data_IF_734854773580
#
_entry.id   IF_734854773580
#
_cell.length_a   1.000
_cell.length_b   1.000
_cell.length_c   1.000
_cell.angle_alpha   90.00
_cell.angle_beta   90.00
_cell.angle_gamma   90.00
#
_symmetry.space_group_name_H-M   'P 1'
#
loop_
_entity.id
_entity.type
_entity.pdbx_description
1 polymer ?
#
# COMPACT_ATOMS: atom_id res chain seq x y z
N UNK A 1 -7.30 -3.62 -2.07
CA UNK A 1 -5.92 -3.82 -1.70
C UNK A 1 -5.86 -5.42 -2.47
N UNK A 2 -4.61 -5.87 -2.57
CA UNK A 2 -4.01 -7.10 -3.40
C UNK A 2 -3.81 -7.92 -2.24
N UNK A 3 -3.86 -9.34 -2.46
CA UNK A 3 -3.97 -10.62 -1.59
C UNK A 3 -1.63 -10.74 -1.12
N UNK A 4 -1.39 -9.85 -2.04
CA UNK A 4 0.20 -9.48 -1.87
C UNK A 4 0.34 -8.80 -0.84
N UNK A 5 -0.54 -7.54 -0.76
CA UNK A 5 -0.21 -6.83 -0.17
C UNK A 5 -1.19 -7.00 1.24
N UNK A 6 -1.81 -7.61 1.48
CA UNK A 6 -2.58 -7.89 2.57
C UNK A 6 -1.66 -8.71 3.44
N UNK A 7 -1.42 -10.06 2.78
CA UNK A 7 -0.15 -10.97 3.83
C UNK A 7 1.19 -10.34 3.89
N UNK A 8 1.61 -8.89 3.07
CA UNK A 8 2.69 -8.27 3.58
C UNK A 8 1.86 -7.25 4.73
N UNK A 9 1.25 -6.90 4.79
CA UNK A 9 0.91 -5.62 5.86
C UNK A 9 0.66 -6.62 7.06
N UNK A 10 -0.22 -7.67 7.03
CA UNK A 10 -0.62 -8.55 8.39
C UNK A 10 1.11 -9.18 8.81
N UNK A 11 2.00 -9.83 7.87
CA UNK A 11 2.94 -10.41 8.74
C UNK A 11 4.11 -9.13 9.04
N UNK A 12 4.32 -8.03 8.28
CA UNK A 12 5.43 -7.05 8.42
C UNK A 12 5.25 -5.98 9.53
N UNK A 13 3.58 -5.65 9.35
CA UNK A 13 3.31 -4.77 10.85
C UNK A 13 3.55 -4.56 11.71
N UNK A 14 3.94 -6.10 12.14
CA UNK A 14 4.44 -6.79 13.70
C UNK A 14 5.45 -6.13 14.38
N UNK A 15 6.06 -5.26 14.94
CA UNK A 15 7.19 -4.87 15.46
C UNK A 15 8.49 -5.57 15.34
N UNK A 16 8.22 -6.68 16.05
CA UNK A 16 9.30 -7.63 16.23
C UNK A 16 9.66 -8.50 14.92
N UNK A 17 8.77 -8.49 13.95
CA UNK A 17 9.24 -8.98 12.18
C UNK A 17 9.92 -7.56 11.49
N UNK A 18 9.26 -6.67 12.35
CA UNK A 18 9.82 -5.81 11.40
C UNK A 18 11.17 -5.05 11.96
N UNK A 19 11.30 -4.99 13.00
CA UNK A 19 12.65 -5.14 13.57
C UNK A 19 13.68 -5.95 13.08
N UNK A 20 13.41 -7.46 13.31
CA UNK A 20 14.41 -8.55 12.49
C UNK A 20 14.64 -8.34 11.23
N UNK A 21 13.67 -7.61 9.97
CA UNK A 21 13.45 -7.31 8.69
C UNK A 21 14.71 -6.22 8.45
N UNK A 22 14.46 -5.39 9.10
CA UNK A 22 14.67 -4.04 8.93
C UNK A 22 16.33 -4.28 8.96
N UNK A 23 16.84 -4.43 10.80
CA UNK A 23 18.06 -4.83 11.27
C UNK A 23 19.02 -5.57 10.15
N UNK A 24 18.37 -6.67 9.12
CA UNK A 24 18.76 -7.02 8.30
C UNK A 24 19.17 -6.92 6.64
N UNK A 25 18.24 -5.81 6.65
CA UNK A 25 18.40 -5.09 5.29
C UNK A 25 19.45 -3.68 5.41
N UNK A 26 19.31 -3.03 6.20
CA UNK A 26 19.84 -1.79 6.98
C UNK A 26 21.31 -1.72 7.19
N UNK A 27 21.84 -0.66 6.55
CA UNK A 27 23.31 -0.25 6.65
C UNK A 27 23.74 -0.93 8.22
N UNK A 28 25.04 -1.84 8.47
CA UNK A 28 25.37 -2.02 9.87
C UNK A 28 25.49 -0.88 10.59
N UNK A 29 26.28 0.11 10.27
CA UNK A 29 27.16 1.38 10.87
C UNK A 29 25.60 2.01 11.19
N UNK A 30 24.43 2.30 10.54
CA UNK A 30 23.78 2.70 10.96
C UNK A 30 22.50 1.79 11.73
N UNK A 31 22.18 0.31 11.76
CA UNK A 31 21.48 -0.42 12.75
C UNK A 31 22.47 -0.40 14.00
N UNK A 32 23.83 0.08 13.94
CA UNK A 32 24.40 0.26 15.58
C UNK A 32 24.11 1.46 16.10
N UNK A 33 23.30 2.70 15.30
CA UNK A 33 23.18 3.67 16.09
C UNK A 33 21.46 3.65 16.48
N UNK A 34 20.75 2.63 16.15
CA UNK A 34 19.76 2.54 16.66
C UNK A 34 19.68 2.11 18.08
N UNK A 35 18.42 2.25 18.61
CA UNK A 35 18.57 2.00 20.90
C UNK A 35 18.15 0.19 20.23
N UNK A 36 18.41 -0.42 21.48
CA UNK A 36 17.50 -1.75 21.45
C UNK A 36 16.21 -1.53 21.68
N UNK A 37 15.49 -0.73 21.67
CA UNK A 37 13.87 -0.52 21.12
C UNK A 37 13.15 -1.04 20.05
N UNK A 38 12.39 -1.65 20.22
CA UNK A 38 11.38 -2.44 19.03
C UNK A 38 10.87 -0.84 18.15
N UNK A 39 10.61 -1.40 16.97
CA UNK A 39 10.20 0.16 16.32
C UNK A 39 8.73 0.25 16.55
N UNK A 40 8.10 1.88 16.61
CA UNK A 40 6.40 1.82 16.44
C UNK A 40 6.34 1.80 14.94
N UNK A 41 5.13 1.39 14.77
CA UNK A 41 4.86 1.03 13.47
C UNK A 41 3.56 2.94 13.42
N UNK A 42 3.84 3.90 12.57
CA UNK A 42 3.30 4.92 12.46
C UNK A 42 1.82 4.86 11.47
N UNK A 43 0.57 5.48 12.02
CA UNK A 43 -0.44 5.23 10.73
C UNK A 43 0.24 6.04 9.50
N UNK A 44 -0.31 5.46 8.42
CA UNK A 44 -0.32 5.69 6.85
C UNK A 44 -0.82 7.00 6.64
N UNK A 45 -1.43 7.91 7.85
CA UNK A 45 -1.92 9.44 7.59
C UNK A 45 -0.66 10.20 7.98
N UNK A 46 0.25 9.57 8.29
CA UNK A 46 1.79 10.39 8.50
C UNK A 46 2.20 10.50 7.73
N UNK A 47 1.84 9.99 5.88
CA UNK A 47 2.69 10.37 5.33
C UNK A 47 1.16 11.16 3.85
N UNK A 48 0.39 11.23 4.28
CA UNK A 48 -0.35 11.27 3.08
C UNK A 48 -2.07 11.84 4.09
N UNK A 49 -2.73 12.54 4.53
CA UNK A 49 -4.23 12.53 4.54
C UNK A 49 -4.98 13.29 3.90
N UNK A 50 -4.83 13.44 2.91
CA UNK A 50 -5.53 13.75 1.01
C UNK A 50 -5.48 12.51 0.51
N UNK A 51 -4.57 11.58 0.72
CA UNK A 51 -4.81 10.37 -0.19
C UNK A 51 -4.63 9.21 0.47
N UNK A 52 -5.27 8.74 1.25
CA UNK A 52 -5.17 7.69 2.19
C UNK A 52 -4.70 6.48 1.49
N UNK A 53 -4.40 6.23 0.19
CA UNK A 53 -4.39 4.48 -0.02
C UNK A 53 -4.09 4.17 -0.97
N UNK A 54 -2.69 4.76 -1.62
CA UNK A 54 -1.78 4.31 -2.61
C UNK A 54 -0.26 3.73 -2.78
N UNK A 55 0.35 4.03 -1.42
CA UNK A 55 1.45 4.92 -1.52
C UNK A 55 2.75 4.64 -0.94
N UNK A 56 1.59 4.51 0.81
CA UNK A 56 2.85 3.73 1.55
C UNK A 56 2.48 2.76 2.36
N UNK A 57 3.27 1.24 2.06
CA UNK A 57 3.07 0.12 3.00
C UNK A 57 3.00 0.33 4.45
N UNK A 58 4.51 0.32 4.76
CA UNK A 58 4.65 0.51 6.04
C UNK A 58 5.44 1.75 6.81
N UNK A 59 4.98 2.52 7.74
CA UNK A 59 6.03 3.70 8.32
C UNK A 59 6.58 3.11 9.45
N UNK A 60 7.37 3.24 9.76
CA UNK A 60 8.39 2.61 11.47
C UNK A 60 9.40 3.56 12.15
N UNK A 61 8.72 4.06 12.86
CA UNK A 61 9.85 5.10 14.08
C UNK A 61 10.62 4.05 14.77
N UNK A 62 11.94 4.18 14.87
CA UNK A 62 13.31 4.20 15.67
C UNK A 62 13.57 4.91 16.01
N UNK A 63 14.12 4.34 17.47
CA UNK A 63 15.34 5.59 18.70
C UNK A 63 16.10 5.23 18.29
N UNK A 64 17.09 6.38 18.16
CA UNK A 64 18.15 6.10 17.75
C UNK A 64 19.28 6.08 19.71
N UNK A 65 20.30 5.37 19.73
CA UNK A 65 20.69 5.61 20.88
C UNK A 65 21.14 6.92 21.29
N UNK A 66 21.21 8.27 20.62
CA UNK A 66 21.30 9.26 20.97
C UNK A 66 20.22 10.32 21.28
N UNK A 67 19.23 9.41 21.81
CA UNK A 67 17.25 10.10 22.05
C UNK A 67 16.85 10.77 20.94
N UNK A 68 17.25 10.51 19.93
CA UNK A 68 16.44 11.04 18.66
C UNK A 68 15.75 9.95 17.77
N UNK A 69 14.83 10.59 17.57
CA UNK A 69 14.00 9.47 16.33
C UNK A 69 14.57 9.13 14.84
N UNK A 70 14.58 8.20 13.99
CA UNK A 70 14.91 7.98 13.17
C UNK A 70 13.65 7.14 12.23
N UNK A 71 13.76 6.99 10.90
CA UNK A 71 12.67 6.55 10.43
C UNK A 71 12.53 5.32 9.39
N UNK A 72 11.92 4.48 9.25
CA UNK A 72 12.32 3.39 8.18
C UNK A 72 11.17 3.48 7.42
N UNK A 73 11.37 3.53 5.87
CA UNK A 73 9.98 3.65 5.40
C UNK A 73 10.06 2.26 4.49
N UNK A 74 9.21 1.19 5.23
CA UNK A 74 8.73 -0.04 4.11
C UNK A 74 8.08 -0.16 3.30
N UNK A 75 8.49 0.05 1.91
CA UNK A 75 7.38 -0.28 0.84
C UNK A 75 7.45 -2.08 0.16
N UNK A 76 6.80 -2.45 -0.54
CA UNK A 76 5.80 -3.13 -0.84
C UNK A 76 6.02 -3.19 -2.41
N UNK A 77 6.45 -3.66 -3.45
CA UNK A 77 6.58 -3.56 -4.63
C UNK A 77 6.35 -5.16 -5.19
N UNK A 78 5.31 -5.28 -5.56
CA UNK A 78 4.49 -6.40 -6.29
C UNK A 78 3.87 -5.91 -7.84
N UNK A 79 4.07 -5.10 -8.02
CA UNK A 79 3.89 -4.56 -8.89
C UNK A 79 3.32 -4.96 -10.66
N UNK A 80 2.81 -4.21 -11.01
CA UNK A 80 1.97 -4.48 -12.61
C UNK A 80 2.88 -3.43 -13.58
N UNK A 81 4.66 -3.77 -13.13
CA UNK A 81 5.59 -3.01 -14.24
C UNK A 81 6.25 -2.16 -13.07
N UNK A 82 7.79 -1.92 -13.44
CA UNK A 82 7.84 -1.09 -12.28
C UNK A 82 7.98 0.41 -12.62
N UNK A 83 8.02 0.89 -11.47
CA UNK A 83 8.14 2.54 -11.12
C UNK A 83 9.20 3.07 -11.20
N UNK A 84 9.37 3.73 -12.52
CA UNK A 84 10.58 4.34 -13.10
C UNK A 84 10.67 5.92 -12.08
N UNK A 85 9.21 6.67 -11.80
CA UNK A 85 10.00 7.59 -10.85
C UNK A 85 9.47 6.91 -9.06
N UNK A 86 10.37 5.78 -8.26
CA UNK A 86 10.07 5.26 -7.02
C UNK A 86 11.30 6.44 -6.35
N UNK A 87 12.32 6.77 -6.70
CA UNK A 87 13.02 7.55 -5.88
C UNK A 87 12.26 9.23 -6.10
N UNK A 88 11.64 9.73 -6.89
CA UNK A 88 10.77 10.72 -6.14
C UNK A 88 9.39 10.24 -5.39
N UNK A 89 8.82 9.58 -5.84
CA UNK A 89 7.86 8.97 -4.73
C UNK A 89 8.52 9.05 -3.02
N UNK A 90 9.48 8.18 -3.05
CA UNK A 90 10.00 8.30 -1.65
C UNK A 90 10.24 9.57 -1.36
N UNK A 91 11.34 9.91 -2.19
CA UNK A 91 11.53 11.92 -1.29
C UNK A 91 10.66 12.69 -1.33
N UNK A 92 9.49 11.95 -1.76
CA UNK A 92 7.85 13.00 -1.68
C UNK A 92 7.51 12.83 -0.40
N UNK A 93 7.57 11.49 0.47
CA UNK A 93 7.22 10.97 1.56
C UNK A 93 8.19 11.50 2.67
N UNK A 94 9.41 11.38 2.20
CA UNK A 94 10.83 11.80 3.48
C UNK A 94 10.34 13.18 3.77
N UNK A 95 9.88 14.38 2.79
CA UNK A 95 9.43 15.64 2.53
C UNK A 95 8.21 15.69 3.87
N UNK A 96 7.37 14.87 3.36
CA UNK A 96 6.25 15.09 4.28
C UNK A 96 6.18 14.38 5.88
N UNK A 97 7.25 13.61 5.57
CA UNK A 97 7.51 13.42 7.16
C UNK A 97 8.07 14.36 7.88
N UNK A 98 9.23 14.81 7.54
CA UNK A 98 9.65 16.14 8.00
C UNK A 98 8.93 17.28 7.98
N UNK A 99 8.09 17.44 7.12
CA UNK A 99 7.18 18.22 7.70
C UNK A 99 6.14 18.87 8.62
N UNK A 100 5.65 16.99 8.98
CA UNK A 100 4.84 16.85 10.33
C UNK A 100 5.83 16.86 11.27
N UNK A 101 7.06 16.24 11.40
CA UNK A 101 8.12 16.09 12.35
C UNK A 101 8.14 17.70 12.76
N UNK A 102 8.16 18.63 11.92
CA UNK A 102 9.05 19.73 12.25
C UNK A 102 7.84 20.76 12.61
N UNK A 103 6.33 20.38 12.14
CA UNK A 103 5.16 20.82 12.78
C UNK A 103 4.77 20.45 14.39
N UNK A 104 5.12 18.86 14.23
CA UNK A 104 4.89 18.11 16.11
C UNK A 104 6.01 18.89 16.92
N UNK A 105 7.69 19.16 16.56
CA UNK A 105 8.44 20.07 16.83
C UNK A 105 8.35 21.48 16.34
N UNK A 106 8.43 22.35 17.19
CA UNK A 106 8.93 23.66 16.45
C UNK A 106 9.96 24.35 16.65
N UNK A 107 10.95 23.41 17.45
CA UNK A 107 11.89 23.83 17.73
C UNK A 107 13.66 22.42 17.30
N UNK A 108 12.79 21.67 16.34
CA UNK A 108 13.63 20.81 15.82
C UNK A 108 14.32 21.39 14.73
N UNK A 109 16.07 21.30 14.67
CA UNK A 109 17.09 22.09 14.43
C UNK A 109 17.89 20.94 13.58
N UNK A 110 17.78 19.64 13.31
CA UNK A 110 18.49 18.28 12.39
C UNK A 110 16.85 17.46 12.47
N UNK A 111 17.08 17.39 10.72
CA UNK A 111 15.81 16.48 10.31
C UNK A 111 15.94 15.03 10.83
N UNK A 112 15.16 13.99 11.38
CA UNK A 112 15.66 12.66 11.77
C UNK A 112 15.90 12.11 10.56
N UNK A 113 16.78 11.09 10.25
CA UNK A 113 16.51 10.21 9.26
C UNK A 113 15.83 9.37 8.56
N UNK A 114 15.58 9.43 7.63
CA UNK A 114 15.00 8.53 6.61
C UNK A 114 15.55 7.63 6.19
N UNK A 115 14.86 6.21 5.78
CA UNK A 115 15.65 5.01 5.03
C UNK A 115 14.28 4.53 4.42
N UNK A 116 14.59 4.64 3.37
CA UNK A 116 13.53 3.91 2.37
C UNK A 116 13.75 2.35 2.11
N UNK A 117 13.32 1.23 2.07
CA UNK A 117 13.45 0.14 1.73
C UNK A 117 12.16 -0.50 1.25
N UNK A 118 12.74 -0.63 -0.13
CA UNK A 118 11.69 -1.61 -0.82
C UNK A 118 11.55 -2.90 -0.97
N UNK A 119 10.88 -4.07 -0.66
CA UNK A 119 10.93 -5.02 -1.45
C UNK A 119 10.02 -5.53 -2.35
N UNK A 120 10.73 -6.05 -3.28
CA UNK A 120 10.58 -5.94 -4.68
C UNK A 120 10.34 -7.70 -5.51
N UNK A 121 9.46 -7.95 -5.51
CA UNK A 121 8.98 -9.68 -5.97
C UNK A 121 8.20 -9.57 -7.36
N UNK A 122 8.74 -8.42 -8.21
CA UNK A 122 7.99 -8.45 -9.76
C UNK A 122 8.47 -9.57 -10.59
N UNK A 123 8.18 -10.01 -11.65
CA UNK A 123 8.45 -11.06 -12.64
C UNK A 123 9.97 -11.07 -13.52
N UNK A 124 10.47 -9.82 -13.22
CA UNK A 124 12.04 -9.40 -13.93
C UNK A 124 12.33 -8.88 -13.14
N UNK A 125 13.99 -9.07 -12.96
CA UNK A 125 15.07 -7.96 -12.22
C UNK A 125 14.80 -6.90 -12.45
N UNK A 126 14.52 -5.70 -11.47
CA UNK A 126 14.59 -4.25 -11.54
C UNK A 126 15.57 -4.00 -11.91
N UNK A 127 14.75 -2.62 -13.01
CA UNK A 127 15.87 -1.92 -13.62
C UNK A 127 15.84 -0.63 -13.30
N UNK A 128 14.69 -0.09 -13.05
CA UNK A 128 14.43 1.07 -12.95
C UNK A 128 15.48 2.06 -11.64
N UNK A 129 15.15 3.46 -11.96
CA UNK A 129 16.34 3.92 -11.00
C UNK A 129 15.94 3.92 -9.93
N UNK A 130 17.54 4.23 -9.24
CA UNK A 130 17.51 3.48 -7.53
C UNK A 130 17.76 4.88 -6.82
N UNK A 131 18.24 5.60 -7.34
CA UNK A 131 18.22 7.18 -6.93
C UNK A 131 17.74 8.87 -7.84
N UNK A 132 17.22 9.64 -7.06
CA UNK A 132 17.28 10.76 -7.56
C UNK A 132 17.75 11.40 -8.96
N UNK A 133 19.06 11.28 -8.83
CA UNK A 133 20.17 12.12 -9.79
C UNK A 133 20.20 10.79 -11.30
N UNK A 134 19.32 10.20 -10.87
CA UNK A 134 19.00 8.83 -12.05
C UNK A 134 18.49 9.06 -12.84
N UNK A 135 16.98 10.50 -12.38
CA UNK A 135 15.92 10.71 -13.38
C UNK A 135 16.47 12.20 -13.50
N UNK A 136 17.25 12.88 -13.19
CA UNK A 136 18.02 13.91 -13.76
C UNK A 136 18.24 13.77 -15.04
N UNK A 137 17.56 14.90 -16.48
CA UNK A 137 18.03 14.99 -17.31
C UNK A 137 19.43 15.20 -17.69
N UNK A 138 20.35 14.86 -16.88
CA UNK A 138 21.94 14.89 -17.37
C UNK A 138 22.53 14.07 -17.22
N UNK A 139 23.63 14.12 -17.96
CA UNK A 139 24.67 12.88 -17.84
C UNK A 139 26.28 13.24 -18.45
N UNK A 140 27.12 12.19 -17.71
CA UNK A 140 28.76 12.81 -17.76
C UNK A 140 29.19 13.59 -16.93
N UNK A 141 29.83 14.71 -17.10
CA UNK A 141 30.46 15.70 -16.97
C UNK A 141 29.79 16.78 -16.17
N UNK A 142 28.11 17.05 -16.96
CA UNK A 142 27.53 18.08 -16.90
C UNK A 142 26.54 17.44 -15.41
N UNK A 143 26.54 16.03 -14.90
CA UNK A 143 25.66 16.12 -14.01
C UNK A 143 26.96 16.01 -12.58
N UNK A 144 28.00 15.62 -12.85
CA UNK A 144 28.93 16.25 -11.72
C UNK A 144 29.75 17.53 -11.40
N UNK A 145 29.11 18.25 -12.14
CA UNK A 145 29.28 19.50 -12.01
C UNK A 145 28.19 20.19 -11.19
N UNK A 146 27.46 19.53 -11.04
CA UNK A 146 26.01 19.80 -10.30
C UNK A 146 25.61 18.92 -9.03
N UNK A 147 26.58 17.94 -9.00
CA UNK A 147 26.45 16.91 -7.50
C UNK A 147 25.94 17.07 -6.64
N UNK A 148 26.51 18.56 -5.77
CA UNK A 148 26.49 18.86 -5.02
C UNK A 148 25.16 19.81 -4.50
N UNK A 149 24.15 19.97 -5.96
CA UNK A 149 23.25 20.91 -5.52
C UNK A 149 22.58 20.10 -6.08
N UNK A 150 22.37 19.02 -6.84
CA UNK A 150 20.88 17.62 -6.85
C UNK A 150 21.22 16.87 -5.68
N UNK A 151 19.51 16.90 -4.93
CA UNK A 151 19.41 15.96 -3.78
C UNK A 151 19.90 14.66 -4.34
N UNK A 152 20.82 13.81 -3.59
CA UNK A 152 21.27 12.57 -2.97
C UNK A 152 20.10 11.79 -2.67
N UNK A 153 19.15 11.38 -2.82
CA UNK A 153 17.79 10.43 -2.21
C UNK A 153 17.64 9.09 -2.83
N UNK A 154 17.84 8.10 -2.70
CA UNK A 154 17.72 6.96 -3.03
C UNK A 154 16.77 5.67 -1.89
N UNK A 155 16.92 4.59 -1.81
CA UNK A 155 16.89 3.62 -1.48
C UNK A 155 17.57 2.24 -1.32
N UNK A 156 17.31 1.74 -0.41
CA UNK A 156 17.34 0.12 -0.30
C UNK A 156 16.38 -0.84 -1.08
N UNK A 157 17.20 -1.37 -2.01
CA UNK A 157 16.35 -2.55 -2.91
C UNK A 157 16.22 -3.95 -2.24
N UNK A 158 15.59 -4.65 -1.96
CA UNK A 158 15.67 -6.36 -1.65
C UNK A 158 14.63 -6.46 -2.80
N UNK A 159 15.60 -7.32 -4.02
CA UNK A 159 14.75 -7.93 -5.21
C UNK A 159 14.58 -9.35 -4.95
N UNK A 160 13.97 -10.01 -4.53
CA UNK A 160 13.44 -11.67 -4.01
C UNK A 160 14.08 -12.20 -5.22
N UNK A 161 13.68 -11.51 -6.59
CA UNK A 161 14.52 -12.60 -7.51
C UNK A 161 15.31 -12.82 -7.70
N UNK A 162 16.28 -12.02 -7.08
CA UNK A 162 17.77 -12.63 -6.93
C UNK A 162 17.95 -13.34 -5.50
N UNK A 163 17.32 -13.57 -4.29
CA UNK A 163 17.52 -13.87 -3.55
C UNK A 163 17.90 -15.55 -3.56
N UNK A 164 18.75 -16.32 -3.26
CA UNK A 164 18.62 -17.64 -3.59
C UNK A 164 16.73 -18.10 -2.72
N UNK A 165 16.88 -19.25 -2.64
CA UNK A 165 15.44 -20.32 -1.80
C UNK A 165 16.22 -20.45 -0.28
N UNK A 166 17.46 -20.83 -0.02
CA UNK A 166 18.10 -20.99 0.48
C UNK A 166 18.68 -20.35 1.77
N UNK A 167 18.64 -18.95 1.10
CA UNK A 167 18.77 -18.23 2.01
C UNK A 167 17.22 -17.60 2.83
N UNK A 168 16.61 -17.63 1.90
CA UNK A 168 14.77 -16.86 2.60
C UNK A 168 14.60 -18.37 3.64
N UNK A 169 14.89 -19.46 2.90
CA UNK A 169 14.98 -20.56 4.27
C UNK A 169 15.19 -20.68 5.33
N UNK A 170 16.43 -19.72 5.86
CA UNK A 170 17.11 -19.69 7.46
C UNK A 170 15.99 -18.43 7.75
N UNK A 171 15.25 -17.89 7.39
CA UNK A 171 14.60 -16.46 7.84
C UNK A 171 13.05 -16.69 8.36
N UNK A 172 12.86 -18.10 8.61
CA UNK A 172 11.91 -18.77 9.56
C UNK A 172 10.44 -17.89 8.83
N UNK A 173 9.71 -17.06 9.79
CA UNK A 173 8.43 -16.29 9.52
C UNK A 173 8.83 -15.30 8.14
N UNK A 174 9.85 -14.78 8.28
CA UNK A 174 10.02 -13.80 7.52
C UNK A 174 10.41 -13.89 6.22
N UNK A 175 11.21 -15.58 6.20
CA UNK A 175 12.06 -16.22 4.81
C UNK A 175 10.24 -16.75 4.22
N UNK A 176 9.69 -17.63 4.97
CA UNK A 176 8.99 -18.03 4.67
C UNK A 176 7.46 -17.17 3.43
N UNK A 177 7.56 -16.05 4.46
CA UNK A 177 6.87 -15.07 3.49
C UNK A 177 7.09 -14.61 2.60
N UNK A 178 8.25 -14.40 2.55
CA UNK A 178 9.00 -14.05 1.08
C UNK A 178 9.58 -15.17 -0.18
N UNK A 179 9.67 -16.28 0.01
CA UNK A 179 9.18 -17.78 -0.68
C UNK A 179 7.89 -17.52 -1.17
N UNK A 180 7.27 -16.97 -0.47
CA UNK A 180 5.66 -17.18 -0.91
C UNK A 180 5.07 -16.02 -2.38
N UNK A 181 5.72 -14.94 -1.41
CA UNK A 181 5.77 -13.83 -2.36
C UNK A 181 6.53 -14.18 -3.96
N UNK A 182 7.60 -14.61 -3.48
CA UNK A 182 8.67 -14.78 -4.47
C UNK A 182 8.43 -15.40 -5.70
N UNK A 183 7.32 -16.80 -5.51
CA UNK A 183 6.90 -17.87 -6.29
C UNK A 183 5.28 -17.83 -6.96
N UNK A 184 4.29 -16.30 -5.69
CA UNK A 184 3.25 -16.23 -6.21
C UNK A 184 2.71 -16.70 -7.87
N UNK A 185 3.84 -16.30 -8.55
CA UNK A 185 3.29 -16.37 -9.89
C UNK A 185 3.79 -17.32 -10.81
N UNK A 186 3.95 -18.36 -10.16
CA UNK A 186 4.08 -19.83 -10.76
C UNK A 186 3.35 -20.49 -10.98
N UNK A 187 2.12 -20.74 -9.86
CA UNK A 187 0.85 -21.07 -9.97
C UNK A 187 1.21 -22.83 -9.52
N UNK A 188 2.14 -23.10 -8.57
CA UNK A 188 1.85 -24.22 -7.79
C UNK A 188 2.68 -24.05 -6.38
N UNK A 189 2.64 -22.87 -5.27
CA UNK A 189 2.91 -22.93 -4.56
C UNK A 189 2.59 -23.83 -3.60
N UNK A 190 1.49 -24.93 -3.55
CA UNK A 190 1.19 -26.08 -2.60
C UNK A 190 1.86 -27.14 -2.96
N UNK A 191 2.37 -27.51 -4.45
CA UNK A 191 3.11 -28.43 -4.86
C UNK A 191 4.64 -28.09 -4.27
N UNK A 192 4.82 -26.75 -4.00
CA UNK A 192 6.63 -26.49 -3.02
C UNK A 192 6.48 -26.61 -1.71
N UNK A 193 5.41 -26.74 -0.86
CA UNK A 193 5.12 -26.72 0.55
C UNK A 193 5.95 -28.07 0.94
N UNK A 194 6.24 -29.05 0.34
CA UNK A 194 7.18 -30.46 1.29
C UNK A 194 8.39 -29.70 0.88
N UNK A 195 8.51 -29.05 0.27
CA UNK A 195 9.98 -28.45 -0.12
C UNK A 195 10.39 -27.85 1.60
N UNK A 196 9.50 -26.84 1.26
CA UNK A 196 9.19 -25.49 2.54
C UNK A 196 9.08 -26.49 4.06
N UNK A 197 8.74 -27.71 4.42
CA UNK A 197 8.40 -28.46 5.75
C UNK A 197 9.13 -27.48 6.64
N UNK A 198 10.60 -27.76 6.71
CA UNK A 198 11.48 -27.03 7.83
C UNK A 198 11.32 -25.31 8.06
N UNK A 199 10.68 -24.92 6.66
CA UNK A 199 10.80 -23.45 7.14
C UNK A 199 9.24 -23.03 7.76
N UNK A 200 8.43 -24.02 6.91
CA UNK A 200 6.87 -24.06 7.67
C UNK A 200 7.11 -23.63 9.46
N UNK A 201 7.93 -25.08 9.79
CA UNK A 201 8.09 -25.13 11.36
C UNK A 201 8.76 -23.69 11.87
N UNK A 202 9.67 -23.41 11.54
CA UNK A 202 10.31 -22.40 12.00
C UNK A 202 9.82 -21.14 11.94
N UNK A 203 8.97 -20.61 10.60
CA UNK A 203 7.68 -19.90 10.92
C UNK A 203 7.04 -19.89 11.73
N UNK A 204 6.23 -21.06 12.55
CA UNK A 204 5.13 -21.04 13.07
C UNK A 204 5.61 -21.00 14.49
N UNK A 205 7.13 -21.42 14.53
CA UNK A 205 7.55 -21.39 16.15
C UNK A 205 8.17 -20.10 16.33
N UNK A 206 8.27 -19.01 15.80
CA UNK A 206 8.46 -17.30 15.71
C UNK A 206 7.07 -16.68 15.33
N UNK A 207 6.05 -16.89 14.41
CA UNK A 207 5.22 -16.19 14.27
C UNK A 207 3.42 -16.99 14.77
N UNK A 208 3.78 -17.70 15.34
CA UNK A 208 2.41 -18.49 15.95
C UNK A 208 1.44 -18.60 14.91
N UNK A 209 0.78 -19.36 15.78
CA UNK A 209 -0.78 -20.03 14.62
C UNK A 209 -1.54 -18.79 13.76
N UNK A 210 -1.62 -17.07 14.23
CA UNK A 210 -2.20 -16.12 13.41
C UNK A 210 -1.51 -15.78 12.01
N UNK A 211 -0.13 -15.91 12.24
CA UNK A 211 0.71 -16.12 11.35
C UNK A 211 0.66 -16.93 10.25
N UNK A 212 0.30 -18.27 10.53
CA UNK A 212 0.72 -19.86 9.87
C UNK A 212 -1.11 -19.26 9.14
N UNK A 213 -2.37 -18.66 9.96
CA UNK A 213 -3.58 -19.02 9.44
C UNK A 213 -3.49 -17.29 7.96
N UNK A 214 -2.44 -16.15 8.31
CA UNK A 214 -2.36 -15.44 7.29
C UNK A 214 -1.68 -15.88 5.96
N UNK A 215 -1.10 -16.27 6.13
CA UNK A 215 -0.09 -17.75 4.62
C UNK A 215 -1.12 -18.55 4.42
N UNK A 216 -1.76 -19.60 5.11
CA UNK A 216 -2.66 -20.41 4.40
C UNK A 216 -3.91 -19.34 3.49
N UNK A 217 -4.17 -18.64 4.15
CA UNK A 217 -5.06 -17.33 3.00
C UNK A 217 -4.66 -17.14 2.50
N UNK A 218 -3.42 -16.37 2.20
CA UNK A 218 -2.54 -15.79 1.18
C UNK A 218 -2.43 -17.05 0.36
N UNK A 219 -2.26 -18.60 0.34
CA UNK A 219 -2.08 -19.53 -0.25
C UNK A 219 -3.05 -19.57 -0.97
N UNK A 220 -4.07 -19.72 -0.76
CA UNK A 220 -5.60 -20.12 -1.02
C UNK A 220 -6.34 -19.12 -1.81
N UNK A 221 -6.24 -17.60 -1.30
CA UNK A 221 -6.17 -16.72 -2.36
C UNK A 221 -5.69 -16.61 -3.99
N UNK A 222 -4.41 -17.17 -3.94
CA UNK A 222 -3.85 -17.16 -5.01
C UNK A 222 -3.27 -18.41 -6.25
N UNK A 223 -3.89 -19.10 -5.24
CA UNK A 223 -3.83 -20.32 -5.80
C UNK A 223 -5.31 -20.93 -6.74
N UNK A 224 -4.28 -21.45 -7.98
CA UNK A 224 -5.78 -21.52 -8.71
C UNK A 224 -6.36 -22.98 -9.18
N UNK A 225 -5.47 -24.19 -8.68
CA UNK A 225 -5.85 -25.43 -8.91
C UNK A 225 -6.43 -26.04 -7.14
N UNK A 226 -7.24 -27.00 -7.25
CA UNK A 226 -8.13 -27.40 -6.18
C UNK A 226 -6.72 -27.95 -5.16
N UNK A 227 -6.91 -27.50 -3.56
CA UNK A 227 -5.51 -27.58 -2.91
C UNK A 227 -5.72 -27.92 -1.70
N UNK A 228 -7.08 -28.23 -1.12
CA UNK A 228 -7.77 -28.54 0.21
C UNK A 228 -7.12 -29.61 0.57
N UNK A 229 -7.09 -30.74 -0.28
CA UNK A 229 -6.05 -32.32 0.30
C UNK A 229 -4.93 -32.04 0.34
N UNK A 230 -4.61 -31.42 -0.64
CA UNK A 230 -2.70 -31.39 -0.54
C UNK A 230 -2.00 -30.32 0.85
N UNK A 231 -3.02 -29.34 0.86
CA UNK A 231 -2.84 -28.98 2.22
C UNK A 231 -3.16 -29.58 3.30
N UNK A 232 -3.98 -30.16 3.23
CA UNK A 232 -4.32 -30.68 4.29
C UNK A 232 -3.23 -32.36 4.95
N UNK A 233 -3.07 -32.71 3.91
CA UNK A 233 -1.63 -33.75 3.60
C UNK A 233 -0.57 -32.73 4.40
N UNK A 234 0.00 -31.80 3.74
CA UNK A 234 0.88 -31.01 4.58
C UNK A 234 0.90 -31.15 6.08
N UNK A 235 -0.03 -30.11 6.61
CA UNK A 235 -0.04 -29.52 7.75
C UNK A 235 -0.22 -30.97 8.86
N UNK A 236 -0.31 -32.29 8.12
CA UNK A 236 -0.04 -33.12 8.79
C UNK A 236 1.07 -33.80 8.96
N UNK A 237 2.40 -33.50 7.99
CA UNK A 237 3.46 -33.86 8.44
C UNK A 237 3.85 -32.60 9.14
N UNK A 238 3.03 -31.38 9.00
CA UNK A 238 4.07 -30.24 9.36
C UNK A 238 3.55 -30.19 10.83
N UNK A 239 2.52 -29.99 11.19
CA UNK A 239 1.73 -30.03 12.50
C UNK A 239 0.12 -30.71 12.45
N UNK A 240 0.81 -31.99 12.86
CA UNK A 240 -0.66 -32.83 12.97
C UNK A 240 -1.67 -32.32 14.07
N UNK A 241 -1.24 -31.81 14.93
CA UNK A 241 -1.97 -31.78 16.48
C UNK A 241 -3.07 -30.20 16.24
N UNK A 242 -2.36 -29.43 14.74
CA UNK A 242 -3.16 -27.99 14.38
C UNK A 242 -3.65 -28.44 13.09
N UNK A 243 -4.14 -29.56 12.69
CA UNK A 243 -4.57 -29.85 11.26
C UNK A 243 -5.98 -29.08 11.36
N UNK A 244 -6.65 -29.61 12.00
CA UNK A 244 -8.18 -29.00 11.85
C UNK A 244 -8.49 -27.74 13.23
N UNK A 245 -7.61 -27.13 13.69
CA UNK A 245 -7.39 -25.73 13.45
C UNK A 245 -7.78 -24.90 12.66
N UNK A 246 -6.54 -24.94 11.57
CA UNK A 246 -5.86 -24.38 10.40
C UNK A 246 -6.87 -24.74 9.45
N UNK A 247 -7.25 -25.41 9.37
CA UNK A 247 -8.17 -26.12 8.45
C UNK A 247 -9.78 -24.99 8.46
N UNK A 248 -10.14 -25.23 9.95
CA UNK A 248 -11.04 -23.96 10.78
C UNK A 248 -11.26 -23.11 10.73
N UNK A 249 -10.27 -22.69 10.91
CA UNK A 249 -9.42 -21.13 10.45
C UNK A 249 -9.22 -20.10 9.47
N UNK A 250 -8.61 -21.77 8.14
CA UNK A 250 -9.27 -20.68 7.03
C UNK A 250 -10.24 -20.74 6.53
N UNK A 251 -11.32 -21.98 6.84
CA UNK A 251 -12.84 -21.48 6.14
C UNK A 251 -13.70 -20.47 6.92
N UNK A 252 -13.13 -20.03 8.51
CA UNK A 252 -14.06 -19.15 9.07
C UNK A 252 -13.58 -17.69 8.26
N UNK A 253 -12.27 -17.70 7.99
CA UNK A 253 -11.67 -16.56 7.29
C UNK A 253 -12.04 -16.10 5.81
N UNK A 254 -12.32 -17.38 5.34
CA UNK A 254 -13.16 -16.55 3.74
C UNK A 254 -14.00 -16.40 3.70
N UNK A 255 -15.02 -17.01 4.85
CA UNK A 255 -16.49 -16.36 4.72
C UNK A 255 -16.36 -15.22 5.70
N UNK A 256 -15.74 -14.80 6.64
CA UNK A 256 -15.73 -13.77 6.95
C UNK A 256 -15.38 -12.04 5.94
N UNK A 257 -14.14 -12.83 5.14
CA UNK A 257 -13.34 -12.10 4.20
C UNK A 257 -14.37 -11.50 3.11
N UNK A 258 -15.47 -13.01 2.70
CA UNK A 258 -16.61 -12.57 1.66
C UNK A 258 -17.41 -11.80 2.19
N UNK A 259 -17.94 -12.36 3.41
CA UNK A 259 -19.34 -10.94 3.94
C UNK A 259 -18.66 -9.96 4.19
N UNK A 260 -17.46 -9.62 4.62
CA UNK A 260 -16.54 -8.06 4.94
C UNK A 260 -16.62 -7.48 3.32
N UNK A 261 -16.20 -8.27 2.55
CA UNK A 261 -16.35 -7.66 0.98
C UNK A 261 -17.34 -6.93 0.72
N UNK A 262 -18.56 -8.18 0.95
CA UNK A 262 -19.85 -7.65 0.50
C UNK A 262 -20.44 -6.30 1.52
N UNK A 263 -20.35 -6.17 2.47
CA UNK A 263 -20.39 -5.59 3.36
C UNK A 263 -19.74 -3.29 2.86
N UNK A 264 -18.43 -3.77 2.54
CA UNK A 264 -17.38 -2.92 1.78
C UNK A 264 -18.48 -2.73 0.42
N UNK A 265 -18.39 -3.46 -0.74
CA UNK A 265 -19.14 -3.18 -1.92
C UNK A 265 -20.28 -2.67 -1.66
N UNK A 266 -21.10 -2.84 -0.71
CA UNK A 266 -22.65 -2.03 -0.26
C UNK A 266 -22.42 -1.04 0.01
N UNK A 267 -21.68 -0.97 0.99
CA UNK A 267 -21.39 0.57 1.51
C UNK A 267 -20.89 1.54 0.45
N UNK A 268 -19.84 1.08 -0.38
CA UNK A 268 -19.39 2.18 -1.45
C UNK A 268 -20.80 2.00 -3.06
N UNK A 269 -21.38 0.68 -3.26
CA UNK A 269 -22.49 1.65 -3.95
C UNK A 269 -23.62 2.09 -3.21
N UNK A 270 -23.70 2.72 -1.66
CA UNK A 270 -24.55 3.28 -1.53
C UNK A 270 -24.54 4.22 -1.68
N UNK A 271 -23.03 5.07 -1.19
CA UNK A 271 -22.00 6.07 -1.20
C UNK A 271 -22.36 6.72 -2.78
N UNK A 272 -21.62 5.85 -3.87
CA UNK A 272 -22.00 6.16 -5.45
C UNK A 272 -23.91 6.73 -5.92
N UNK A 273 -24.16 5.49 -5.49
CA UNK A 273 -25.98 5.54 -5.72
C UNK A 273 -26.37 7.15 -4.87
N UNK A 274 -25.77 7.59 -3.53
CA UNK A 274 -26.06 8.88 -3.38
C UNK A 274 -26.09 9.87 -3.57
N UNK A 275 -24.42 9.37 -4.37
CA UNK A 275 -24.16 11.24 -5.02
C UNK A 275 -24.89 10.79 -6.60
N UNK A 276 -25.00 10.17 -7.11
CA UNK A 276 -25.63 10.32 -8.35
C UNK A 276 -27.21 10.27 -8.05
N UNK A 277 -27.94 10.41 -7.15
CA UNK A 277 -29.12 10.77 -6.48
C UNK A 277 -28.97 12.04 -6.70
N UNK A 278 -27.90 12.23 -5.76
CA UNK A 278 -27.55 13.98 -5.39
C UNK A 278 -27.99 14.65 -6.72
N UNK A 279 -27.00 14.33 -7.77
CA UNK A 279 -26.70 14.72 -8.92
C UNK A 279 -28.19 15.14 -9.67
N UNK A 280 -28.75 13.69 -10.22
CA UNK A 280 -30.06 14.03 -10.49
C UNK A 280 -31.24 14.74 -10.36
N UNK A 281 -31.12 15.22 -8.84
CA UNK A 281 -31.96 15.67 -8.01
C UNK A 281 -31.48 17.15 -8.29
N UNK A 282 -29.94 17.41 -8.51
CA UNK A 282 -30.12 19.36 -8.34
C UNK A 282 -30.30 19.15 -9.81
N UNK A 283 -30.12 18.61 -10.95
CA UNK A 283 -30.70 19.29 -12.16
C UNK A 283 -31.84 18.96 -12.06
N UNK A 284 -32.72 18.16 -11.68
CA UNK A 284 -33.76 18.23 -11.60
C UNK A 284 -34.43 19.10 -10.88
N UNK A 285 -34.29 19.85 -10.22
CA UNK A 285 -34.56 21.07 -9.75
C UNK A 285 -33.91 22.22 -10.37
N UNK A 286 -32.73 22.08 -10.76
CA UNK A 286 -32.87 23.68 -11.93
C UNK A 286 -33.31 23.77 -13.01
N UNK A 287 -33.82 22.53 -13.49
CA UNK A 287 -34.58 22.95 -14.58
C UNK A 287 -36.13 22.98 -14.26
N UNK A 288 -36.29 22.88 -13.04
CA UNK A 288 -37.78 23.13 -12.72
C UNK A 288 -37.65 24.54 -11.73
N UNK A 289 -36.35 25.08 -11.33
CA UNK A 289 -36.06 26.51 -11.18
C UNK A 289 -36.03 27.49 -12.79
N UNK A 290 -35.58 27.13 -13.33
CA UNK A 290 -35.17 27.94 -14.53
C UNK A 290 -37.02 28.09 -15.52
N UNK A 291 -37.17 26.82 -15.15
CA UNK A 291 -38.91 26.96 -15.97
C UNK A 291 -39.55 27.79 -14.85
N UNK A 292 -39.77 27.89 -13.78
CA UNK A 292 -40.64 28.83 -12.95
C UNK A 292 -40.13 30.45 -12.83
N UNK A 293 -39.02 30.83 -13.13
CA UNK A 293 -38.22 31.69 -13.18
C UNK A 293 -38.36 32.50 -14.84
N UNK A 294 -38.00 31.89 -15.76
CA UNK A 294 -37.72 32.22 -17.02
C UNK A 294 -38.57 31.63 -17.83
N UNK A 295 -39.64 30.93 -17.32
CA UNK A 295 -41.06 30.00 -18.20
C UNK A 295 -40.40 28.65 -19.16
N UNK A 296 -40.35 28.89 -20.67
CA UNK A 296 -40.94 27.67 -21.20
C UNK A 296 -38.98 27.34 -21.35
N UNK A 297 -38.62 25.90 -20.84
CA UNK A 297 -37.31 25.42 -20.66
C UNK A 297 -37.22 25.11 -22.17
N UNK A 298 -35.90 25.70 -23.27
CA UNK A 298 -35.54 25.60 -24.40
C UNK A 298 -34.66 24.28 -24.58
N UNK A 299 -35.23 23.52 -25.26
CA UNK A 299 -34.31 22.11 -25.24
C UNK A 299 -32.65 21.96 -25.63
N UNK A 300 -32.02 22.98 -25.86
CA UNK A 300 -30.58 23.38 -25.81
C UNK A 300 -30.25 23.66 -24.06
N UNK A 301 -30.89 23.88 -23.38
CA UNK A 301 -30.60 24.43 -21.80
C UNK A 301 -30.72 23.24 -20.94
N UNK A 302 -31.84 22.22 -21.51
CA UNK A 302 -32.27 20.88 -21.25
C UNK A 302 -31.06 20.13 -21.59
N UNK A 303 -30.55 19.98 -21.86
CA UNK A 303 -29.12 19.12 -22.67
C UNK A 303 -27.96 19.67 -22.17
N UNK A 304 -27.77 21.05 -21.96
CA UNK A 304 -26.29 21.53 -21.16
C UNK A 304 -26.72 21.37 -19.26
N UNK A 305 -27.86 21.02 -18.84
CA UNK A 305 -27.96 20.81 -17.83
C UNK A 305 -27.72 19.11 -17.11
N UNK A 306 -28.57 18.60 -18.48
CA UNK A 306 -28.13 16.94 -18.25
C UNK A 306 -26.47 16.67 -17.84
N UNK A 307 -25.85 17.54 -19.26
CA UNK A 307 -24.06 17.42 -19.10
C UNK A 307 -23.31 18.06 -18.38
N UNK A 308 -23.81 18.64 -17.70
CA UNK A 308 -22.92 19.44 -17.02
C UNK A 308 -22.42 18.85 -15.77
N UNK A 309 -20.90 18.83 -15.26
CA UNK A 309 -20.59 18.54 -14.24
C UNK A 309 -20.88 18.91 -13.01
N UNK A 310 -20.61 18.29 -11.59
CA UNK A 310 -21.05 18.70 -10.18
C UNK A 310 -20.66 20.64 -9.65
N UNK A 311 -19.98 20.76 -9.56
CA UNK A 311 -19.72 22.17 -10.10
C UNK A 311 -20.22 22.93 -10.46
N UNK A 312 -20.29 22.81 -12.21
CA UNK A 312 -21.70 23.57 -12.79
C UNK A 312 -22.56 23.58 -12.39
N UNK A 313 -23.14 22.46 -11.88
CA UNK A 313 -24.76 22.74 -11.46
C UNK A 313 -24.89 23.48 -10.17
N UNK A 314 -23.87 23.23 -9.17
CA UNK A 314 -23.76 24.01 -7.68
C UNK A 314 -23.81 25.79 -8.14
N UNK A 315 -22.97 25.84 -8.80
CA UNK A 315 -23.28 27.23 -9.76
C UNK A 315 -24.22 28.28 -10.21
N UNK A 316 -25.08 27.32 -10.97
CA UNK A 316 -25.81 27.57 -11.46
C UNK A 316 -26.88 27.91 -10.30
N UNK A 317 -26.98 26.91 -9.57
CA UNK A 317 -28.43 26.90 -8.58
C UNK A 317 -27.91 27.97 -7.74
N UNK A 318 -26.52 28.80 -7.49
CA UNK A 318 -26.30 29.68 -6.48
C UNK A 318 -26.59 31.25 -7.65
N UNK A 319 -26.34 30.95 -9.08
CA UNK A 319 -26.34 32.23 -9.53
C UNK A 319 -27.85 32.90 -10.11
N UNK A 320 -28.76 31.67 -10.06
CA UNK A 320 -30.26 31.87 -10.44
C UNK A 320 -30.80 32.99 -10.14
N UNK A 321 -30.37 33.43 -8.60
CA UNK A 321 -30.96 34.69 -7.85
C UNK A 321 -30.80 35.68 -8.61
N UNK A 322 -29.53 35.63 -9.34
CA UNK A 322 -29.14 36.88 -9.74
C UNK A 322 -28.83 37.49 -11.50
N UNK A 323 -28.91 36.31 -12.26
CA UNK A 323 -29.09 35.87 -13.26
C UNK A 323 -30.76 36.18 -14.04
N UNK A 324 -30.28 37.40 -14.98
CA UNK A 324 -31.74 37.96 -15.33
C UNK A 324 -32.00 37.02 -16.65
N UNK A 325 -31.32 36.04 -17.24
CA UNK A 325 -31.91 35.23 -18.59
C UNK A 325 -31.01 33.60 -18.54
N UNK A 326 -31.69 32.89 -19.38
CA UNK A 326 -31.53 31.71 -19.12
C UNK A 326 -29.84 31.23 -19.75
N UNK A 327 -29.56 32.45 -20.44
CA UNK A 327 -28.04 31.95 -21.09
C UNK A 327 -27.45 32.71 -20.09
N UNK A 328 -27.58 33.64 -19.71
CA UNK A 328 -26.74 34.41 -18.52
C UNK A 328 -26.15 33.58 -16.89
N UNK A 329 -27.47 32.63 -17.16
CA UNK A 329 -27.27 31.43 -15.97
C UNK A 329 -26.20 30.54 -16.16
N UNK A 330 -26.67 29.94 -17.67
CA UNK A 330 -26.03 28.81 -17.92
C UNK A 330 -24.28 28.97 -18.53
N UNK A 331 -23.99 30.49 -18.89
CA UNK A 331 -22.93 31.00 -19.08
C UNK A 331 -21.71 29.72 -18.27
#
# INVERSE_FOLDING_TARGET
>A
MTPHDELVKTIFSRPEVADTQLRAVLPPAFVEALADELPELMPASVVDESFPERHVDLLFRFRLKGGRDAFALLLFEHQSGEDGMMPWRLLRYAVRIWEREQRENPGLRRLSPIVPVVLYHGPRPWRAPRRLTELVALRGPSLEAVRDVVPECGFILEDLGHVPDEVLETQALIGFTKLLLKHAREGSLVDRLPRWLETWKAAEAVGGAGAMVALLRYIASIERRPMERRIRRFLQDATPERVEDYMSWADMLREEGREQGLKQGRQEGREEGREEGREEGTRALLLRLIAGRYGDVPAWATERVNTAVPAQLDAWVDRIFVAETVESLLS
#
